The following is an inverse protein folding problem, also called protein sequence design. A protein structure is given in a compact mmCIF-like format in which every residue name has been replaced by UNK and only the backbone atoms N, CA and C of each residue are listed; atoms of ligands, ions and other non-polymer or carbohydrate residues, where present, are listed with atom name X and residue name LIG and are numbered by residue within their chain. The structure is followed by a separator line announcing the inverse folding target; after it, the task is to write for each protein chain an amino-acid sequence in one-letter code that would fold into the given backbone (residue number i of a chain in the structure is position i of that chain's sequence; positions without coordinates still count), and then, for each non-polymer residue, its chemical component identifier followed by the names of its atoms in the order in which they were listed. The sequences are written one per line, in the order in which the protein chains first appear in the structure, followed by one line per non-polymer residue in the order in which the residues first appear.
data_IF_302789405360
#
_entry.id   IF_302789405360
#
_cell.length_a   1.000
_cell.length_b   1.000
_cell.length_c   1.000
_cell.angle_alpha   90.00
_cell.angle_beta   90.00
_cell.angle_gamma   90.00
#
_symmetry.space_group_name_H-M   'P 1'
#
loop_
_entity.id
_entity.type
_entity.pdbx_description
1 polymer ?
#
# COMPACT_ATOMS: atom_id res chain seq x y z
N UNK A 1 16.73 -8.72 -20.24
CA UNK A 1 17.65 -9.15 -19.36
C UNK A 1 17.24 -7.67 -18.20
N UNK A 2 16.31 -8.55 -17.11
CA UNK A 2 16.80 -7.14 -15.93
C UNK A 2 17.30 -6.01 -15.48
N UNK A 3 17.46 -4.53 -15.84
CA UNK A 3 18.32 -4.09 -15.41
C UNK A 3 19.19 -3.86 -13.76
N UNK A 4 18.52 -4.68 -12.89
CA UNK A 4 19.26 -4.71 -11.88
C UNK A 4 20.54 -5.67 -11.87
N UNK A 5 19.93 -6.85 -12.98
CA UNK A 5 20.81 -7.87 -13.31
C UNK A 5 22.03 -7.51 -14.19
N UNK A 6 21.98 -6.57 -14.57
CA UNK A 6 23.07 -5.72 -15.72
C UNK A 6 24.07 -5.11 -14.70
N UNK A 7 23.22 -4.35 -13.56
CA UNK A 7 24.25 -3.89 -12.41
C UNK A 7 25.24 -4.61 -11.90
N UNK A 8 24.64 -5.69 -11.15
CA UNK A 8 25.10 -7.08 -10.50
C UNK A 8 26.52 -7.38 -11.50
N UNK A 9 26.09 -8.18 -12.66
CA UNK A 9 27.23 -8.32 -14.05
C UNK A 9 28.19 -7.27 -14.15
N UNK A 10 28.00 -6.11 -14.66
CA UNK A 10 28.73 -5.91 -15.48
C UNK A 10 28.76 -3.87 -15.17
N UNK A 11 27.83 -3.88 -13.43
CA UNK A 11 28.30 -2.15 -13.11
C UNK A 11 27.04 -1.53 -14.18
N UNK A 12 26.49 -1.40 -15.12
CA UNK A 12 25.84 -0.37 -15.64
C UNK A 12 24.31 -0.85 -15.85
N UNK A 13 23.39 -0.10 -16.30
CA UNK A 13 21.78 -0.98 -16.52
C UNK A 13 21.58 -1.45 -17.90
N UNK A 14 22.77 -1.19 -18.55
CA UNK A 14 22.11 -1.78 -19.77
C UNK A 14 23.63 -2.22 -20.79
N UNK A 15 24.27 -3.11 -19.92
CA UNK A 15 25.57 -3.45 -20.32
C UNK A 15 25.55 -4.83 -20.56
N UNK A 16 24.48 -5.52 -19.98
CA UNK A 16 24.52 -7.25 -19.86
C UNK A 16 22.61 -7.33 -20.89
N UNK A 17 23.63 -8.13 -21.76
CA UNK A 17 22.41 -9.07 -22.57
C UNK A 17 21.82 -10.41 -22.11
N UNK A 18 22.06 -10.89 -21.56
CA UNK A 18 21.33 -11.95 -20.67
C UNK A 18 22.36 -13.14 -21.35
N UNK A 19 23.00 -13.21 -22.19
CA UNK A 19 24.02 -14.27 -22.49
C UNK A 19 25.76 -14.29 -21.58
N UNK A 20 25.91 -13.65 -20.84
CA UNK A 20 26.84 -13.51 -19.86
C UNK A 20 27.38 -14.96 -19.44
N UNK A 21 28.37 -15.49 -20.11
CA UNK A 21 29.22 -16.72 -18.50
C UNK A 21 30.47 -16.22 -18.48
N UNK A 22 30.71 -15.48 -17.47
CA UNK A 22 31.72 -14.89 -17.41
C UNK A 22 32.31 -16.32 -16.53
N UNK A 23 32.51 -16.94 -15.99
CA UNK A 23 32.88 -18.50 -15.49
C UNK A 23 33.02 -19.79 -16.13
N UNK A 24 32.99 -19.23 -17.38
CA UNK A 24 33.01 -19.73 -18.54
C UNK A 24 32.05 -21.96 -18.11
N UNK A 25 31.18 -21.91 -17.13
CA UNK A 25 30.64 -23.11 -16.89
C UNK A 25 29.16 -23.70 -17.94
N UNK A 26 29.33 -22.68 -18.76
CA UNK A 26 27.84 -23.54 -19.62
C UNK A 26 26.44 -22.68 -19.64
N UNK A 27 26.48 -22.23 -18.09
CA UNK A 27 24.97 -21.13 -17.89
C UNK A 27 25.16 -19.76 -17.91
N UNK A 28 24.36 -18.91 -18.64
CA UNK A 28 24.35 -17.69 -18.01
C UNK A 28 24.33 -17.38 -16.91
N UNK A 29 25.17 -16.71 -16.43
CA UNK A 29 25.13 -15.54 -15.08
C UNK A 29 23.78 -14.79 -15.04
N UNK A 30 22.76 -14.39 -16.03
CA UNK A 30 21.94 -14.12 -16.08
C UNK A 30 21.04 -14.44 -15.23
N UNK A 31 20.83 -15.85 -15.60
CA UNK A 31 20.10 -17.06 -15.90
C UNK A 31 20.36 -17.31 -13.95
N UNK A 32 21.31 -18.10 -13.73
CA UNK A 32 22.07 -18.04 -11.84
C UNK A 32 21.35 -16.94 -11.50
N UNK A 33 21.85 -15.69 -11.81
CA UNK A 33 21.15 -14.05 -10.87
C UNK A 33 19.85 -14.58 -10.55
N UNK A 34 18.89 -14.17 -11.50
CA UNK A 34 17.26 -14.60 -11.94
C UNK A 34 16.83 -15.78 -10.86
N UNK A 35 17.59 -16.71 -10.75
CA UNK A 35 17.21 -18.12 -9.89
C UNK A 35 17.53 -17.71 -8.44
N UNK A 36 18.69 -17.26 -8.09
CA UNK A 36 18.54 -16.60 -6.70
C UNK A 36 17.85 -15.64 -5.79
N UNK A 37 17.84 -14.78 -6.78
CA UNK A 37 16.83 -13.64 -6.73
C UNK A 37 15.45 -13.53 -6.24
N UNK A 38 14.72 -13.41 -5.32
CA UNK A 38 13.53 -13.07 -5.04
C UNK A 38 13.22 -12.10 -5.18
N UNK A 39 12.39 -11.85 -6.27
CA UNK A 39 11.83 -10.07 -6.20
C UNK A 39 10.83 -9.75 -5.55
N UNK A 40 11.24 -8.61 -4.83
CA UNK A 40 10.36 -7.70 -3.74
C UNK A 40 9.85 -6.78 -4.41
N UNK A 41 8.88 -6.92 -5.88
CA UNK A 41 8.29 -5.78 -6.92
C UNK A 41 6.94 -6.48 -6.96
N UNK A 42 6.10 -5.88 -6.34
CA UNK A 42 6.05 -5.39 -5.20
C UNK A 42 5.69 -6.24 -3.96
N UNK A 43 6.25 -6.02 -2.31
CA UNK A 43 4.99 -5.73 -1.89
C UNK A 43 3.82 -4.59 -2.45
N UNK A 44 2.96 -5.54 -3.25
CA UNK A 44 1.56 -4.75 -3.23
C UNK A 44 1.78 -5.04 -1.96
N UNK A 45 0.82 -3.77 -1.88
CA UNK A 45 0.34 -3.26 -0.26
C UNK A 45 -0.50 -4.15 0.27
N UNK A 46 -0.85 -5.55 -0.35
CA UNK A 46 -1.65 -6.52 0.45
C UNK A 46 -2.43 -5.49 1.84
N UNK A 47 -1.78 -5.14 2.74
CA UNK A 47 -2.24 -4.08 3.14
C UNK A 47 -2.81 -3.05 2.87
N UNK A 48 -2.74 -2.56 1.52
CA UNK A 48 -3.69 -0.91 1.31
C UNK A 48 -4.89 -1.41 1.66
N UNK A 49 -5.52 -2.51 0.73
CA UNK A 49 -6.57 -2.42 0.80
C UNK A 49 -7.44 -2.24 2.24
N UNK A 50 -6.62 -3.30 2.93
CA UNK A 50 -6.92 -2.99 4.63
C UNK A 50 -7.44 -2.09 4.84
N UNK A 51 -6.14 -1.34 4.75
CA UNK A 51 -5.95 0.30 5.57
C UNK A 51 -7.12 1.00 4.92
N UNK A 52 -7.25 1.25 3.78
CA UNK A 52 -8.40 1.74 3.45
C UNK A 52 -9.60 1.33 3.72
N UNK A 53 -10.07 0.20 3.65
CA UNK A 53 -11.46 -0.25 4.37
C UNK A 53 -11.41 0.45 5.63
N UNK A 54 -10.31 0.15 6.77
CA UNK A 54 -10.22 0.47 8.25
C UNK A 54 -10.26 2.24 7.97
N UNK A 55 -9.74 3.03 7.31
CA UNK A 55 -10.02 4.33 7.35
C UNK A 55 -11.31 4.86 7.09
N UNK A 56 -12.09 4.31 6.44
CA UNK A 56 -13.44 4.18 5.83
C UNK A 56 -14.52 4.02 6.61
N UNK A 57 -13.90 2.72 7.15
CA UNK A 57 -15.33 2.64 8.35
C UNK A 57 -15.03 3.60 10.07
N UNK A 58 -13.50 3.55 9.87
CA UNK A 58 -13.74 4.56 11.22
C UNK A 58 -14.16 6.02 10.66
N UNK A 59 -14.06 6.65 9.53
CA UNK A 59 -14.73 7.80 8.75
C UNK A 59 -16.35 7.89 9.27
N UNK A 60 -16.55 7.09 8.49
CA UNK A 60 -18.40 6.96 8.84
C UNK A 60 -18.72 6.70 9.87
N UNK A 61 -17.74 5.71 11.23
CA UNK A 61 -18.67 5.60 12.22
C UNK A 61 -17.95 6.88 13.00
N UNK A 62 -17.51 8.07 12.33
CA UNK A 62 -16.79 9.18 13.26
C UNK A 62 -18.62 10.17 12.80
N UNK A 63 -18.45 10.26 11.84
CA UNK A 63 -19.45 10.82 10.86
C UNK A 63 -21.04 10.48 11.49
N UNK A 64 -21.62 9.05 11.47
CA UNK A 64 -22.37 9.01 11.80
C UNK A 64 -22.83 9.19 13.47
N UNK A 65 -21.89 8.78 14.51
CA UNK A 65 -21.52 9.24 15.83
C UNK A 65 -21.95 10.85 16.24
N UNK A 66 -21.27 11.29 15.40
CA UNK A 66 -21.12 13.03 15.39
C UNK A 66 -23.05 13.62 14.99
N UNK A 67 -23.11 12.71 13.82
CA UNK A 67 -24.97 13.39 13.20
C UNK A 67 -25.73 12.88 14.47
N UNK A 68 -25.77 11.79 14.96
CA UNK A 68 -26.33 11.38 16.47
C UNK A 68 -26.44 12.40 17.51
N UNK A 69 -25.39 12.42 17.62
CA UNK A 69 -25.10 13.55 18.95
C UNK A 69 -25.92 14.62 18.74
N UNK A 70 -25.52 15.69 17.34
CA UNK A 70 -25.86 16.59 16.90
C UNK A 70 -27.92 17.05 16.75
N UNK A 71 -28.40 15.79 16.08
CA UNK A 71 -29.47 15.60 16.30
C UNK A 71 -30.18 15.44 18.10
N UNK A 72 -29.57 14.96 18.55
CA UNK A 72 -29.60 14.97 20.21
C UNK A 72 -29.98 16.30 20.68
N UNK A 73 -28.86 16.55 20.51
CA UNK A 73 -28.36 17.92 21.25
C UNK A 73 -29.71 19.28 20.66
N UNK A 74 -29.97 19.50 19.52
CA UNK A 74 -31.01 19.85 19.04
C UNK A 74 -32.39 19.49 19.91
N UNK A 75 -32.61 18.09 19.74
CA UNK A 75 -34.04 17.83 20.24
C UNK A 75 -33.72 18.50 21.81
N UNK A 76 -33.04 18.08 22.76
CA UNK A 76 -32.88 18.97 24.18
C UNK A 76 -33.11 20.50 24.08
N UNK A 77 -32.20 21.26 23.03
CA UNK A 77 -32.42 22.34 23.45
C UNK A 77 -33.89 22.89 23.01
N UNK A 78 -34.52 21.95 22.11
CA UNK A 78 -36.02 22.16 21.72
C UNK A 78 -36.75 22.17 23.13
N UNK A 79 -36.73 21.26 23.91
CA UNK A 79 -36.91 20.79 24.90
C UNK A 79 -37.51 21.82 26.13
N UNK A 80 -35.81 22.14 26.39
CA UNK A 80 -35.34 23.30 27.65
C UNK A 80 -36.28 24.83 27.04
N UNK A 81 -36.61 24.92 25.69
CA UNK A 81 -37.38 26.52 25.45
C UNK A 81 -38.38 26.13 25.55
N UNK A 82 -39.25 24.86 25.68
CA UNK A 82 -40.99 24.91 25.55
C UNK A 82 -41.01 24.81 27.30
N UNK A 83 -39.73 24.09 27.91
CA UNK A 83 -40.17 24.05 29.22
C UNK A 83 -39.64 24.93 30.02
N UNK A 84 -38.52 26.26 29.89
CA UNK A 84 -38.88 27.75 29.98
C UNK A 84 -40.20 28.50 29.98
N UNK A 85 -40.71 28.38 29.21
CA UNK A 85 -41.93 29.11 28.25
C UNK A 85 -43.22 28.75 29.40
N UNK A 86 -43.42 27.17 30.34
CA UNK A 86 -44.70 27.66 31.12
C UNK A 86 -44.30 27.80 32.86
#
# INVERSE_FOLDING_TARGET
MPKWASVVICGTTGCATGHEDYDADGVSDAIVLASCVTPRNPLASTGSMIAIGVILALAAALIGTGAVLARRHGLYSAALEHGATV
#
